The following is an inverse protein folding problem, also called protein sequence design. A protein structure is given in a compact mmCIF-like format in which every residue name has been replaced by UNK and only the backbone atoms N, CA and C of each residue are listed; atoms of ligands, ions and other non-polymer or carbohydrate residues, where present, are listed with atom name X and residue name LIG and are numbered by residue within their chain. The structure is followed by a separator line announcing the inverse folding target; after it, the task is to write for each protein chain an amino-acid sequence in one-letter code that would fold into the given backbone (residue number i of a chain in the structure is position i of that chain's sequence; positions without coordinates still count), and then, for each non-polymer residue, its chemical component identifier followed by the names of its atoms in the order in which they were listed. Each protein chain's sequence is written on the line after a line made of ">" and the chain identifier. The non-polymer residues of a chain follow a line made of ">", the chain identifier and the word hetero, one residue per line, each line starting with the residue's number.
data_IF_838018561500
#
_entry.id   IF_838018561500
#
_cell.length_a   1.000
_cell.length_b   1.000
_cell.length_c   1.000
_cell.angle_alpha   90.00
_cell.angle_beta   90.00
_cell.angle_gamma   90.00
#
_symmetry.space_group_name_H-M   'P 1'
#
loop_
_entity.id
_entity.type
_entity.pdbx_description
1 polymer ?
#
# COMPACT_ATOMS: atom_id res chain seq x y z
N UNK A 1 3.02 -12.11 17.04
CA UNK A 1 2.69 -10.84 16.02
C UNK A 1 1.57 -10.07 16.81
N UNK A 2 2.17 -8.95 16.20
CA UNK A 2 1.88 -7.70 16.75
C UNK A 2 0.29 -7.16 16.00
N UNK A 3 -0.56 -6.09 16.37
CA UNK A 3 -1.46 -5.57 15.30
C UNK A 3 -0.51 -4.67 14.16
N UNK A 4 0.42 -4.00 14.70
CA UNK A 4 0.84 -2.89 13.97
C UNK A 4 2.05 -4.36 13.15
N UNK A 5 2.14 -5.33 13.33
CA UNK A 5 3.00 -6.02 12.68
C UNK A 5 2.24 -6.56 11.12
N UNK A 6 1.32 -7.19 11.72
CA UNK A 6 0.02 -7.36 10.21
C UNK A 6 -0.57 -6.54 9.66
N UNK A 7 -0.49 -5.29 10.41
CA UNK A 7 -1.31 -4.02 9.15
C UNK A 7 0.20 -3.91 8.42
N UNK A 8 1.73 -3.72 8.95
CA UNK A 8 2.60 -3.74 8.21
C UNK A 8 2.96 -4.38 7.03
N UNK A 9 2.69 -5.74 7.50
CA UNK A 9 2.49 -6.76 6.29
C UNK A 9 1.45 -6.38 5.06
N UNK A 10 0.81 -6.15 5.54
CA UNK A 10 -0.71 -5.59 4.70
C UNK A 10 -0.59 -4.35 4.24
N UNK A 11 0.16 -3.76 4.14
CA UNK A 11 0.95 -2.05 3.62
C UNK A 11 1.87 -2.81 2.62
N UNK A 12 2.41 -3.67 2.93
CA UNK A 12 3.59 -4.10 2.01
C UNK A 12 3.27 -4.91 0.96
N UNK A 13 2.03 -5.94 1.05
CA UNK A 13 1.02 -6.58 0.14
C UNK A 13 0.74 -5.51 -1.12
N UNK A 14 -0.14 -4.24 -0.40
CA UNK A 14 -0.85 -3.30 -1.25
C UNK A 14 0.59 -2.75 -2.12
N UNK A 15 1.49 -2.26 -1.48
CA UNK A 15 2.82 -2.18 -2.73
C UNK A 15 2.96 -2.93 -3.74
N UNK A 16 3.31 -4.09 -3.06
CA UNK A 16 3.45 -5.45 -4.28
C UNK A 16 1.99 -5.14 -5.74
N UNK A 17 1.26 -4.95 -5.00
CA UNK A 17 0.04 -5.07 -5.84
C UNK A 17 -0.15 -3.48 -6.95
N UNK A 18 0.12 -2.39 -6.18
CA UNK A 18 0.18 -1.58 -6.78
C UNK A 18 1.36 -1.45 -7.90
N UNK A 19 2.59 -1.78 -7.39
CA UNK A 19 3.60 -2.55 -8.57
C UNK A 19 3.40 -3.20 -9.94
N UNK A 20 2.50 -3.99 -9.76
CA UNK A 20 2.08 -5.03 -10.17
C UNK A 20 1.18 -4.10 -11.05
N UNK A 21 0.25 -3.37 -10.94
CA UNK A 21 -0.54 -2.83 -11.77
C UNK A 21 0.14 -1.88 -12.72
N UNK A 22 1.41 -1.12 -12.26
CA UNK A 22 2.19 -0.34 -12.89
C UNK A 22 2.89 -1.13 -13.55
N UNK A 23 3.41 -2.38 -13.60
CA UNK A 23 3.90 -3.00 -14.55
C UNK A 23 3.20 -3.78 -15.70
N UNK A 24 1.63 -3.84 -15.54
CA UNK A 24 0.53 -4.05 -16.25
C UNK A 24 0.22 -2.67 -17.08
N UNK A 25 0.69 -1.78 -16.86
CA UNK A 25 0.25 -0.18 -17.36
C UNK A 25 1.09 -0.01 -18.30
N UNK A 26 2.48 -0.52 -18.02
CA UNK A 26 3.93 -0.57 -19.11
C UNK A 26 3.53 -0.86 -20.65
N UNK A 27 3.20 -2.36 -20.04
CA UNK A 27 3.12 -3.33 -20.99
C UNK A 27 1.97 -3.25 -21.75
N UNK A 28 0.53 -2.16 -21.41
CA UNK A 28 -0.84 -1.89 -22.18
C UNK A 28 -0.59 -1.13 -22.87
N UNK A 29 -1.07 -1.55 -24.27
CA UNK A 29 -0.90 -0.83 -25.47
C UNK A 29 -2.54 0.30 -25.74
N UNK A 30 -3.37 -0.76 -24.83
CA UNK A 30 -5.06 -0.35 -25.21
C UNK A 30 -4.94 0.97 -23.99
N UNK A 31 -5.30 2.32 -24.52
CA UNK A 31 -5.29 3.50 -24.33
C UNK A 31 -6.36 3.67 -22.72
N UNK A 32 -7.62 2.71 -22.89
CA UNK A 32 -8.83 2.54 -21.83
C UNK A 32 -8.01 1.98 -20.85
N UNK A 33 -7.89 0.54 -21.00
CA UNK A 33 -6.86 -0.05 -20.24
C UNK A 33 -5.79 0.34 -19.73
N UNK A 34 -4.74 0.93 -20.05
CA UNK A 34 -3.78 1.75 -19.45
C UNK A 34 -4.45 3.15 -18.55
N UNK A 35 -5.24 3.82 -18.94
CA UNK A 35 -6.35 4.53 -17.90
C UNK A 35 -6.96 4.11 -16.57
N UNK A 36 -7.50 2.67 -17.20
CA UNK A 36 -8.01 1.71 -15.77
C UNK A 36 -6.76 1.58 -14.84
N UNK A 37 -6.10 0.99 -15.32
CA UNK A 37 -4.91 0.53 -14.03
C UNK A 37 -3.90 1.70 -13.93
N UNK A 38 -3.90 3.08 -14.24
CA UNK A 38 -3.17 3.99 -13.66
C UNK A 38 -4.57 4.48 -12.56
N UNK A 39 -5.72 4.74 -13.09
CA UNK A 39 -6.88 5.09 -11.93
C UNK A 39 -6.89 4.40 -10.74
N UNK A 40 -6.74 2.94 -11.37
CA UNK A 40 -6.67 1.98 -9.78
C UNK A 40 -5.23 1.76 -8.99
N UNK A 41 -4.09 2.69 -9.72
CA UNK A 41 -2.85 2.52 -9.20
C UNK A 41 -3.38 3.99 -8.00
N UNK A 42 -3.73 4.73 -8.74
CA UNK A 42 -3.96 6.19 -7.83
C UNK A 42 -4.67 6.00 -6.83
N UNK A 43 -5.52 5.06 -6.69
CA UNK A 43 -6.57 4.23 -5.75
C UNK A 43 -5.81 3.82 -4.95
N UNK A 44 -5.16 2.67 -4.51
CA UNK A 44 -4.33 1.89 -4.01
C UNK A 44 -3.05 2.80 -3.28
N UNK A 45 -2.60 3.27 -4.40
CA UNK A 45 -1.51 4.74 -3.29
C UNK A 45 -2.31 5.47 -1.88
N UNK A 46 -3.91 5.66 -2.30
CA UNK A 46 -4.64 6.45 -1.35
C UNK A 46 -4.39 5.48 -0.26
N UNK A 47 -5.14 4.69 -0.39
CA UNK A 47 -5.24 3.21 0.28
C UNK A 47 -4.01 3.00 1.42
N UNK A 48 -2.67 3.02 0.75
CA UNK A 48 -1.36 2.59 1.22
C UNK A 48 -1.40 3.61 1.88
N UNK A 49 -1.45 5.13 1.80
CA UNK A 49 -1.03 6.16 2.93
C UNK A 49 -1.59 6.15 4.31
N UNK A 50 -3.51 6.19 4.14
CA UNK A 50 -4.14 5.84 5.00
C UNK A 50 -3.46 5.06 6.11
N UNK A 51 -3.15 3.83 5.24
CA UNK A 51 -2.94 2.57 6.34
C UNK A 51 -1.74 2.78 7.11
N UNK A 52 -0.63 3.67 6.16
CA UNK A 52 1.01 4.03 7.05
C UNK A 52 0.76 5.32 8.07
N UNK A 53 -0.49 5.98 7.63
CA UNK A 53 -0.84 6.61 8.65
C UNK A 53 -1.54 5.71 10.10
N UNK A 54 -2.36 4.96 10.21
CA UNK A 54 -2.95 3.95 10.87
C UNK A 54 -1.63 3.27 11.35
N UNK A 55 -0.85 3.05 10.84
CA UNK A 55 0.66 1.84 11.37
C UNK A 55 1.34 2.96 12.16
N UNK A 56 1.52 3.95 11.91
CA UNK A 56 2.53 5.42 12.90
C UNK A 56 1.34 5.26 14.12
N UNK A 57 0.16 5.70 14.18
CA UNK A 57 -0.86 5.40 15.66
C UNK A 57 -0.26 4.27 16.57
N UNK A 58 -0.62 2.80 15.76
CA UNK A 58 -0.31 1.86 16.51
C UNK A 58 1.03 1.12 16.90
N UNK A 59 1.80 1.62 15.91
CA UNK A 59 3.30 1.52 16.33
C UNK A 59 3.44 2.36 17.72
N UNK A 60 3.34 3.98 17.63
CA UNK A 60 3.09 4.61 18.67
C UNK A 60 2.03 4.30 20.22
N UNK A 61 0.96 3.40 19.96
CA UNK A 61 0.30 2.57 20.79
C UNK A 61 0.94 1.67 22.03
N UNK A 62 1.98 0.72 20.79
CA UNK A 62 2.70 -0.27 21.30
C UNK A 62 3.69 -0.30 21.99
N UNK A 63 4.03 -0.78 23.39
CA UNK A 63 5.28 -0.76 24.29
C UNK A 63 6.29 -1.34 23.73
N UNK A 64 6.51 -2.40 22.91
CA UNK A 64 7.80 -2.10 21.69
C UNK A 64 8.20 -1.67 21.10
N UNK A 65 7.60 -0.55 20.52
CA UNK A 65 7.84 0.30 19.44
C UNK A 65 8.20 2.09 20.39
N UNK A 66 8.68 1.77 21.65
CA UNK A 66 8.83 3.10 22.51
C UNK A 66 9.81 3.03 23.06
N UNK A 67 10.69 2.09 22.53
CA UNK A 67 12.05 2.06 23.23
C UNK A 67 13.27 2.27 22.13
N UNK A 68 13.03 2.87 21.00
CA UNK A 68 13.87 3.48 19.51
C UNK A 68 14.31 5.03 20.11
#
# INVERSE_FOLDING_TARGET
>A
MTISAQVKQTVASLKGVQATLETFALSEENQEAKAILSRNTQRINHVIRDMEKRLGVLEFEEPQYKGF
#
